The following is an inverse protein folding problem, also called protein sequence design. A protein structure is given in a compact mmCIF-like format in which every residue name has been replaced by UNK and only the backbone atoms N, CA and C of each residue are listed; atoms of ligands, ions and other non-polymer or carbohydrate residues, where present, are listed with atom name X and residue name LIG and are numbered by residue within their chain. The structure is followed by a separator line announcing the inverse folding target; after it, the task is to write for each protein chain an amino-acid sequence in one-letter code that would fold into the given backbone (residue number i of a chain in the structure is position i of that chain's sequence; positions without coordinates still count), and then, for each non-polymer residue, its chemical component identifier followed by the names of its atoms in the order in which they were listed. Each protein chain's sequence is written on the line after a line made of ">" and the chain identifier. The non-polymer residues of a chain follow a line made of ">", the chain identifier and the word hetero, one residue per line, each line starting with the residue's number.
data_IF_706381745416
#
_entry.id   IF_706381745416
#
_cell.length_a   1.000
_cell.length_b   1.000
_cell.length_c   1.000
_cell.angle_alpha   90.00
_cell.angle_beta   90.00
_cell.angle_gamma   90.00
#
_symmetry.space_group_name_H-M   'P 1'
#
loop_
_entity.id
_entity.type
_entity.pdbx_description
1 polymer ?
#
# COMPACT_ATOMS: atom_id res chain seq x y z
N UNK A 1 0.24 19.97 -2.04
CA UNK A 1 -1.09 19.84 -1.25
C UNK A 1 -0.94 18.22 -1.54
N UNK A 2 -0.45 17.22 -0.78
CA UNK A 2 -1.04 15.98 -0.64
C UNK A 2 -1.98 15.59 0.17
N UNK A 3 -3.18 14.98 0.00
CA UNK A 3 -4.03 14.29 0.77
C UNK A 3 -3.63 13.24 1.51
N UNK A 4 -3.31 13.65 2.86
CA UNK A 4 -3.32 13.29 3.45
C UNK A 4 -4.45 11.96 4.02
N UNK A 5 -4.73 10.94 3.16
CA UNK A 5 -5.75 9.96 3.52
C UNK A 5 -6.19 9.74 5.27
N UNK A 6 -5.79 10.20 6.26
CA UNK A 6 -6.61 9.67 7.31
C UNK A 6 -7.62 8.50 7.30
N UNK A 7 -7.32 7.22 6.78
CA UNK A 7 -8.43 6.37 6.77
C UNK A 7 -8.20 6.25 8.62
N UNK A 8 -9.20 5.43 8.70
CA UNK A 8 -9.49 5.60 10.14
C UNK A 8 -8.99 3.53 10.00
N UNK A 9 -8.28 3.54 10.66
CA UNK A 9 -7.11 2.29 11.09
C UNK A 9 -8.40 1.02 11.78
N UNK A 10 -9.04 0.61 10.65
CA UNK A 10 -10.04 -0.52 11.54
C UNK A 10 -9.00 -1.57 10.95
N UNK A 11 -8.16 -1.65 12.40
CA UNK A 11 -7.11 -3.25 12.29
C UNK A 11 -8.20 -4.38 11.73
N UNK A 12 -9.09 -4.60 12.01
CA UNK A 12 -10.09 -5.84 11.23
C UNK A 12 -10.03 -6.24 10.04
N UNK A 13 -9.62 -5.03 9.21
CA UNK A 13 -10.01 -4.76 7.63
C UNK A 13 -8.69 -4.39 6.89
N UNK A 14 -7.36 -4.34 7.64
CA UNK A 14 -6.03 -3.99 6.97
C UNK A 14 -5.55 -5.70 6.86
N UNK A 15 -4.67 -5.53 5.76
CA UNK A 15 -4.05 -6.94 5.30
C UNK A 15 -2.44 -6.29 5.01
N UNK A 16 -1.67 -6.70 6.09
CA UNK A 16 -0.29 -6.81 5.65
C UNK A 16 0.31 -7.59 4.69
N UNK A 17 1.19 -6.92 3.80
CA UNK A 17 1.22 -7.36 2.31
C UNK A 17 2.93 -7.49 2.62
N UNK A 18 3.89 -8.17 2.14
CA UNK A 18 4.98 -8.34 2.10
C UNK A 18 5.87 -8.80 0.92
N UNK A 19 7.14 -8.69 0.35
CA UNK A 19 7.61 -9.52 -0.18
C UNK A 19 7.57 -9.26 -1.68
N UNK A 20 7.10 -8.06 -2.01
CA UNK A 20 6.89 -7.65 -3.68
C UNK A 20 8.48 -6.68 -3.96
N UNK A 21 8.78 -6.88 -4.96
CA UNK A 21 9.89 -6.19 -5.70
C UNK A 21 9.83 -4.65 -5.65
N UNK A 22 10.49 -4.38 -5.97
CA UNK A 22 11.31 -3.22 -6.49
C UNK A 22 9.87 -1.99 -7.58
N UNK A 23 9.60 -2.95 -8.69
CA UNK A 23 8.75 -2.76 -9.81
C UNK A 23 7.13 -2.93 -9.14
N UNK A 24 6.89 -2.90 -8.13
CA UNK A 24 5.18 -3.17 -7.87
C UNK A 24 4.84 -1.81 -6.76
N UNK A 25 3.90 -0.96 -7.33
CA UNK A 25 3.33 0.41 -7.09
C UNK A 25 2.29 0.54 -6.39
N UNK A 26 1.65 1.74 -5.77
CA UNK A 26 0.30 1.33 -5.79
C UNK A 26 -0.90 0.72 -6.48
N UNK A 27 -0.80 0.92 -7.61
CA UNK A 27 -1.41 0.62 -8.84
C UNK A 27 -1.56 -0.90 -8.66
N UNK A 28 -0.51 -1.59 -9.37
CA UNK A 28 -0.17 -3.19 -9.18
C UNK A 28 -0.86 -3.54 -8.17
N UNK A 29 -0.67 -3.21 -6.86
CA UNK A 29 -1.08 -3.83 -5.70
C UNK A 29 -2.62 -3.31 -5.78
N UNK A 30 -3.40 -2.36 -6.05
CA UNK A 30 -4.43 -1.94 -6.25
C UNK A 30 -5.04 -3.05 -7.44
N UNK A 31 -4.78 -3.44 -8.28
CA UNK A 31 -5.26 -4.09 -9.54
C UNK A 31 -5.20 -5.72 -8.97
N UNK A 32 -4.28 -5.63 -8.56
CA UNK A 32 -3.78 -7.62 -7.95
C UNK A 32 -5.31 -7.95 -6.98
N UNK A 33 -5.46 -7.03 -5.93
CA UNK A 33 -6.28 -7.19 -4.66
C UNK A 33 -7.86 -6.47 -5.57
N UNK A 34 -8.25 -5.54 -6.43
CA UNK A 34 -9.32 -5.78 -6.69
C UNK A 34 -10.74 -7.13 -6.48
N UNK A 35 -10.04 -8.01 -7.17
CA UNK A 35 -11.45 -9.03 -7.53
C UNK A 35 -11.63 -9.53 -5.80
N UNK A 36 -10.77 -9.32 -4.83
CA UNK A 36 -10.96 -10.07 -3.51
C UNK A 36 -11.69 -8.53 -2.97
N UNK A 37 -11.95 -7.43 -3.22
CA UNK A 37 -13.13 -6.47 -2.70
C UNK A 37 -12.73 -5.42 -3.08
N UNK A 38 -13.41 -4.14 -3.16
CA UNK A 38 -13.24 -2.79 -2.85
C UNK A 38 -12.04 -2.50 -1.40
N UNK A 39 -10.82 -1.80 -2.52
CA UNK A 39 -9.73 -1.24 -1.56
C UNK A 39 -10.05 0.17 -1.15
N UNK A 40 -10.09 0.09 0.06
CA UNK A 40 -10.18 1.86 0.35
C UNK A 40 -9.41 2.35 0.90
N UNK A 41 -7.84 1.75 0.86
CA UNK A 41 -6.68 2.38 0.60
C UNK A 41 -4.96 1.77 0.81
N UNK A 42 -4.11 2.22 0.53
CA UNK A 42 -3.04 1.75 0.13
C UNK A 42 -2.22 2.13 1.12
N UNK A 43 -0.79 1.53 2.06
CA UNK A 43 0.22 2.45 2.35
C UNK A 43 1.49 1.76 2.29
N UNK A 44 2.24 2.19 1.84
CA UNK A 44 3.96 1.61 1.32
C UNK A 44 4.70 2.21 1.69
N UNK A 45 5.69 1.77 3.00
CA UNK A 45 6.45 2.82 3.21
C UNK A 45 7.78 2.96 2.30
N UNK A 46 7.92 4.13 2.21
CA UNK A 46 9.10 4.73 1.78
C UNK A 46 9.96 4.52 2.51
N UNK A 47 11.58 4.31 1.74
CA UNK A 47 12.93 5.16 2.21
C UNK A 47 13.46 6.06 1.78
N UNK A 48 13.41 6.89 2.24
CA UNK A 48 13.81 8.05 1.94
C UNK A 48 14.91 8.77 1.14
N UNK A 49 16.10 7.97 2.27
CA UNK A 49 17.39 7.80 1.33
C UNK A 49 17.68 7.20 0.45
N UNK A 50 16.87 5.90 -0.54
CA UNK A 50 17.03 5.32 -1.42
C UNK A 50 16.09 5.91 -2.52
N UNK A 51 14.74 6.66 -2.12
CA UNK A 51 13.78 7.11 -2.95
C UNK A 51 12.64 5.66 -3.31
N UNK A 52 12.85 4.46 -2.48
CA UNK A 52 12.29 3.26 -3.09
C UNK A 52 11.32 3.06 -1.94
N UNK A 53 10.49 2.25 -1.68
CA UNK A 53 9.80 1.51 -1.10
C UNK A 53 10.45 0.24 -0.62
N UNK A 54 9.71 -0.05 0.78
CA UNK A 54 10.85 -0.98 1.85
C UNK A 54 9.68 -2.87 1.07
N UNK A 55 9.34 -2.83 0.44
CA UNK A 55 8.62 -3.89 -0.05
C UNK A 55 7.69 -4.67 0.88
N UNK A 56 7.11 -3.67 1.44
CA UNK A 56 6.09 -4.31 2.36
C UNK A 56 4.93 -2.52 2.72
N UNK A 57 3.64 -3.17 3.18
CA UNK A 57 2.43 -2.46 2.85
C UNK A 57 1.40 -3.35 3.94
#
# INVERSE_FOLDING_TARGET
>A
MALSTNFPHNRKRTLYVGGFGEEVDEKILHAGFLPFGEIVGISIPMDYETGKHRGFG
#
